data_IF_024626921398
#
_entry.id   IF_024626921398
#
_cell.length_a   1.000
_cell.length_b   1.000
_cell.length_c   1.000
_cell.angle_alpha   90.00
_cell.angle_beta   90.00
_cell.angle_gamma   90.00
#
_symmetry.space_group_name_H-M   'P 1'
#
loop_
_entity.id
_entity.type
_entity.pdbx_description
1 polymer ?
#
# COMPACT_ATOMS: atom_id res chain seq x y z
N UNK A 1 -12.82 9.64 -1.61
CA UNK A 1 -12.28 8.08 -1.96
C UNK A 1 -11.82 7.63 -1.13
N UNK A 2 -12.06 6.49 -0.13
CA UNK A 2 -11.40 5.98 0.80
C UNK A 2 -10.44 4.81 -0.14
N UNK A 3 -9.18 4.76 0.40
CA UNK A 3 -8.37 3.87 -0.27
C UNK A 3 -7.51 2.95 1.15
N UNK A 4 -6.94 1.59 0.53
CA UNK A 4 -6.00 1.00 1.01
C UNK A 4 -4.34 0.90 0.00
N UNK A 5 -3.71 0.46 1.14
CA UNK A 5 -2.58 -0.01 0.87
C UNK A 5 -2.41 -1.05 1.97
N UNK A 6 -1.39 -1.79 1.44
CA UNK A 6 -1.49 -3.12 1.89
C UNK A 6 0.31 -3.38 2.02
N UNK A 7 0.80 -3.70 3.49
CA UNK A 7 2.00 -4.27 3.79
C UNK A 7 1.97 -5.63 3.33
N UNK A 8 1.94 -6.54 2.23
CA UNK A 8 2.27 -7.95 2.19
C UNK A 8 3.43 -8.50 2.66
N UNK A 9 3.53 -9.31 3.99
CA UNK A 9 5.23 -10.38 3.77
C UNK A 9 4.87 -11.62 3.81
N UNK A 10 6.00 -12.28 3.67
CA UNK A 10 6.42 -14.06 3.80
C UNK A 10 7.32 -14.55 5.08
N UNK A 11 6.88 -15.13 5.46
CA UNK A 11 7.58 -15.68 6.51
C UNK A 11 9.52 -15.38 6.86
N UNK A 12 10.01 -14.98 5.95
CA UNK A 12 11.48 -14.36 6.41
C UNK A 12 11.69 -12.50 6.62
N UNK A 13 10.05 -12.30 6.35
CA UNK A 13 9.81 -11.02 6.43
C UNK A 13 9.96 -9.60 5.63
N UNK A 14 10.34 -10.31 4.53
CA UNK A 14 10.80 -9.21 3.47
C UNK A 14 8.75 -8.86 3.35
N UNK A 15 9.16 -7.71 2.28
CA UNK A 15 7.68 -6.89 2.26
C UNK A 15 7.91 -6.74 0.83
N UNK A 16 6.56 -7.33 0.01
CA UNK A 16 6.05 -7.15 -1.13
C UNK A 16 6.23 -5.37 -1.75
N UNK A 17 6.79 -4.30 -2.64
CA UNK A 17 6.98 -3.82 -3.21
C UNK A 17 6.27 -3.40 -4.67
N UNK A 18 6.16 -2.24 -5.61
CA UNK A 18 5.65 -2.44 -6.58
C UNK A 18 6.32 -1.15 -6.74
N UNK A 19 6.83 -1.03 -8.12
CA UNK A 19 7.76 0.41 -8.78
C UNK A 19 6.22 1.17 -9.27
N UNK A 20 5.76 2.12 -9.31
CA UNK A 20 4.96 2.73 -9.82
C UNK A 20 5.17 3.35 -11.45
N UNK A 21 4.04 2.99 -12.63
CA UNK A 21 4.88 3.09 -13.92
C UNK A 21 4.72 4.66 -14.24
N UNK A 22 3.59 5.44 -13.48
CA UNK A 22 3.14 6.47 -13.41
C UNK A 22 4.28 7.91 -13.19
N UNK A 23 5.14 7.16 -11.68
CA UNK A 23 5.72 8.29 -11.12
C UNK A 23 7.75 7.55 -10.92
N UNK A 24 7.74 6.50 -11.56
CA UNK A 24 8.63 5.72 -11.07
C UNK A 24 9.09 5.23 -9.38
N UNK A 25 8.35 5.78 -8.36
CA UNK A 25 8.15 6.18 -6.88
C UNK A 25 7.89 4.25 -6.97
N UNK A 26 8.39 3.81 -5.48
CA UNK A 26 8.25 2.55 -5.17
C UNK A 26 7.05 2.81 -3.79
N UNK A 27 6.20 1.65 -3.68
CA UNK A 27 4.84 1.72 -2.82
C UNK A 27 4.63 0.11 -2.62
N UNK A 28 3.87 0.18 -1.49
CA UNK A 28 3.35 -1.13 -1.01
C UNK A 28 1.93 -1.22 -2.36
N UNK A 29 1.74 -2.20 -2.58
CA UNK A 29 0.17 -2.65 -3.19
C UNK A 29 -0.69 -1.70 -2.35
N UNK A 30 -1.91 -1.19 -3.81
CA UNK A 30 -3.01 -0.44 -2.95
C UNK A 30 -4.05 0.31 -3.94
N UNK A 31 -4.88 0.84 -3.88
CA UNK A 31 -5.74 1.79 -4.38
C UNK A 31 -7.17 1.66 -3.46
N UNK A 32 -8.36 2.32 -4.47
CA UNK A 32 -9.03 2.78 -3.81
C UNK A 32 -10.35 1.69 -3.48
N UNK A 33 -11.05 1.46 -2.67
CA UNK A 33 -11.97 0.81 -2.10
C UNK A 33 -13.27 1.21 -3.02
N UNK A 34 -13.36 0.16 -4.07
CA UNK A 34 -14.79 -0.04 -4.37
C UNK A 34 -16.32 -0.03 -4.06
N UNK A 35 -17.37 0.56 -4.54
CA UNK A 35 -18.67 0.54 -3.84
C UNK A 35 -19.14 -1.42 -4.16
N UNK A 36 -19.55 -1.15 -2.51
CA UNK A 36 -19.54 -2.70 -2.08
C UNK A 36 -18.95 -3.47 -1.39
N UNK A 37 -17.58 -3.06 -2.17
CA UNK A 37 -16.48 -3.82 -1.28
C UNK A 37 -15.59 -3.68 -0.13
N UNK A 38 -15.72 -4.06 1.28
CA UNK A 38 -15.09 -4.01 2.53
C UNK A 38 -13.06 -3.79 2.20
N UNK A 39 -12.72 -3.21 3.54
CA UNK A 39 -11.20 -2.74 2.95
C UNK A 39 -10.74 -3.83 2.98
N UNK A 40 -10.86 -5.12 3.94
CA UNK A 40 -10.37 -6.39 3.34
C UNK A 40 -10.42 -6.74 1.88
N UNK A 41 -11.74 -6.93 1.58
CA UNK A 41 -11.81 -7.54 -0.14
C UNK A 41 -10.92 -6.33 -0.79
N UNK A 42 -11.08 -5.08 -0.68
CA UNK A 42 -10.06 -4.05 -1.26
C UNK A 42 -8.79 -4.33 -1.54
N UNK A 43 -8.16 -4.58 -0.31
CA UNK A 43 -6.83 -5.08 -0.08
C UNK A 43 -6.02 -6.13 -0.74
N UNK A 44 -7.28 -7.12 -0.73
CA UNK A 44 -6.75 -8.93 -1.53
C UNK A 44 -7.03 -8.11 -2.96
N UNK A 45 -7.99 -7.54 -3.25
CA UNK A 45 -8.42 -7.28 -5.05
C UNK A 45 -7.17 -6.61 -5.40
N UNK A 46 -6.81 -5.75 -4.50
CA UNK A 46 -5.91 -4.57 -5.31
C UNK A 46 -4.37 -5.43 -5.31
N UNK A 47 -3.84 -6.12 -4.13
CA UNK A 47 -2.69 -6.73 -4.39
C UNK A 47 -2.69 -7.85 -5.22
N UNK A 48 -4.02 -8.25 -5.35
CA UNK A 48 -3.79 -9.67 -6.95
C UNK A 48 -3.89 -9.03 -8.07
N UNK A 49 -4.24 -7.40 -8.10
CA UNK A 49 -4.31 -6.83 -9.57
C UNK A 49 -2.93 -6.55 -9.98
N UNK A 50 -2.32 -5.33 -8.89
CA UNK A 50 -0.93 -5.26 -8.98
C UNK A 50 0.42 -6.17 -8.86
N UNK A 51 0.03 -7.19 -8.38
CA UNK A 51 1.39 -8.30 -7.93
C UNK A 51 1.24 -9.25 -8.37
N UNK A 52 -0.18 -9.69 -8.60
CA UNK A 52 -0.41 -11.52 -8.94
C UNK A 52 -0.06 -12.41 -8.15
N UNK A 53 0.25 -11.89 -6.65
CA UNK A 53 0.08 -12.62 -4.87
C UNK A 53 -1.27 -12.39 -4.57
N UNK A 54 -1.38 -13.60 -3.91
CA UNK A 54 -2.68 -14.14 -3.12
C UNK A 54 -2.51 -13.32 -1.65
N UNK A 55 -3.16 -13.05 -0.88
CA UNK A 55 -2.86 -12.67 0.36
C UNK A 55 -3.85 -12.63 1.61
N UNK A 56 -3.64 -13.30 2.83
CA UNK A 56 -5.12 -12.77 3.82
C UNK A 56 -4.81 -12.21 4.73
N UNK A 57 -5.46 -10.95 4.70
CA UNK A 57 -5.47 -9.19 5.86
C UNK A 57 -4.82 -10.19 7.27
N UNK A 58 -3.98 -9.27 7.95
CA UNK A 58 -3.70 -9.80 9.06
C UNK A 58 -3.75 -8.86 10.36
N UNK A 59 -3.78 -7.74 9.77
CA UNK A 59 -4.10 -6.00 10.65
C UNK A 59 -4.25 -5.17 10.40
N UNK A 60 -4.34 -3.96 11.26
CA UNK A 60 -4.59 -2.41 10.89
C UNK A 60 -2.91 -1.50 11.24
N UNK A 61 -2.15 -0.95 10.47
CA UNK A 61 -1.19 -0.40 10.95
C UNK A 61 -1.24 1.10 11.44
N UNK A 62 -2.56 1.48 9.94
CA UNK A 62 -3.20 2.87 10.75
C UNK A 62 -4.03 3.39 9.85
N UNK A 63 -4.68 4.65 10.33
CA UNK A 63 -5.86 5.32 9.29
C UNK A 63 -5.43 6.71 9.06
N UNK A 64 -5.53 7.23 7.99
CA UNK A 64 -4.66 8.70 7.35
C UNK A 64 -5.54 9.04 7.16
N UNK A 65 -5.57 10.60 7.47
CA UNK A 65 -7.12 11.40 7.00
C UNK A 65 -6.68 12.93 7.42
N UNK A 66 -5.23 12.98 7.51
CA UNK A 66 -4.62 14.44 7.70
C UNK A 66 -5.15 15.47 6.65
N UNK A 67 -5.99 16.57 7.27
CA UNK A 67 -6.47 17.49 5.91
C UNK A 67 -5.25 18.85 5.20
N UNK A 68 -3.83 18.14 5.85
CA UNK A 68 -2.70 18.63 5.15
C UNK A 68 -2.42 17.83 3.70
N UNK A 69 -2.52 16.72 3.96
CA UNK A 69 -2.45 15.71 2.65
C UNK A 69 -3.93 15.45 1.42
N UNK A 70 -3.46 15.83 0.74
CA UNK A 70 -4.71 16.68 -0.11
C UNK A 70 -4.22 15.80 -1.44
N UNK A 71 -4.89 15.67 -2.36
CA UNK A 71 -5.02 14.73 -3.65
C UNK A 71 -5.76 15.53 -4.83
N UNK A 72 -4.67 16.16 -5.48
CA UNK A 72 -5.21 16.86 -6.78
C UNK A 72 -5.19 15.65 -7.17
N UNK A 73 -6.13 16.15 -8.45
CA UNK A 73 -6.77 15.16 -9.15
C UNK A 73 -6.38 16.55 -10.65
N UNK A 74 -5.74 16.09 -11.57
CA UNK A 74 -5.19 16.59 -12.44
C UNK A 74 -6.56 16.64 -13.60
N UNK A 75 -7.38 15.17 -13.82
CA UNK A 75 -8.09 15.34 -15.10
C UNK A 75 -9.27 16.00 -14.91
N UNK A 76 -9.64 17.05 -14.12
CA UNK A 76 -10.50 17.29 -13.54
C UNK A 76 -10.77 19.07 -12.77
N UNK A 77 -9.38 18.73 -11.95
CA UNK A 77 -8.95 19.78 -11.17
C UNK A 77 -9.16 20.27 -9.98
N UNK A 78 -10.00 19.07 -9.34
CA UNK A 78 -10.37 18.51 -8.03
C UNK A 78 -9.84 18.19 -6.85
N UNK A 79 -9.52 18.72 -5.66
CA UNK A 79 -8.84 18.46 -4.69
C UNK A 79 -9.67 17.97 -3.54
N UNK A 80 -9.32 16.58 -3.08
CA UNK A 80 -9.55 15.59 -1.87
C UNK A 80 -8.98 15.79 -0.71
N UNK A 81 -9.37 15.35 0.39
CA UNK A 81 -8.78 15.17 1.63
C UNK A 81 -8.08 13.82 1.60
N UNK A 82 -7.03 13.24 1.64
CA UNK A 82 -6.69 12.00 1.69
C UNK A 82 -7.88 11.34 2.75
N UNK A 83 -8.18 9.90 2.79
CA UNK A 83 -8.88 8.98 3.84
C UNK A 83 -7.91 7.93 2.84
N UNK A 84 -7.13 7.35 4.09
CA UNK A 84 -6.71 5.96 3.54
C UNK A 84 -6.34 4.96 4.67
N UNK A 85 -6.24 3.82 4.34
CA UNK A 85 -5.84 2.82 5.52
C UNK A 85 -5.02 1.50 5.30
N UNK A 86 -4.29 1.65 6.34
CA UNK A 86 -2.91 0.77 5.83
C UNK A 86 -3.07 -0.16 6.36
N UNK A 87 -2.99 -1.55 5.70
CA UNK A 87 -2.97 -3.01 6.18
C UNK A 87 -1.67 -3.53 6.41
N UNK A 88 -2.07 -5.02 7.39
CA UNK A 88 -0.89 -5.81 6.61
C UNK A 88 -1.42 -7.13 6.40
N UNK A 89 -0.73 -7.77 5.77
CA UNK A 89 -0.73 -9.56 5.41
C UNK A 89 0.02 -9.91 5.11
N UNK A 90 -0.22 -11.44 5.11
CA UNK A 90 1.01 -12.69 4.91
C UNK A 90 0.16 -12.82 3.51
N UNK A 91 1.70 -13.13 2.37
CA UNK A 91 0.97 -14.05 1.26
C UNK A 91 0.70 -14.94 1.38
N UNK A 92 -0.41 -16.02 0.55
CA UNK A 92 -0.38 -17.25 0.28
C UNK A 92 -0.32 -17.92 -0.53
N UNK A 93 -0.32 -17.00 -1.74
CA UNK A 93 0.20 -18.00 -3.00
C UNK A 93 0.28 -16.96 -4.15
N UNK A 94 0.68 -17.53 -5.26
CA UNK A 94 1.22 -16.52 -6.30
C UNK A 94 2.62 -16.51 -7.10
N UNK A 95 2.72 -15.78 -7.63
CA UNK A 95 4.31 -15.22 -7.85
C UNK A 95 4.53 -13.87 -8.25
N UNK A 96 5.32 -12.68 -7.71
CA UNK A 96 5.66 -11.32 -8.19
C UNK A 96 5.65 -11.59 -9.44
N UNK A 97 4.55 -10.95 -9.89
CA UNK A 97 4.62 -10.34 -11.86
C UNK A 97 3.86 -9.01 -12.13
N UNK A 98 4.82 -8.16 -12.76
CA UNK A 98 4.80 -6.65 -13.10
C UNK A 98 3.15 -6.78 -13.89
N UNK A 99 2.78 -5.35 -13.94
CA UNK A 99 1.12 -5.02 -13.78
C UNK A 99 1.55 -3.88 -15.24
N UNK A 100 0.15 -3.71 -15.79
CA UNK A 100 0.40 -2.13 -16.33
C UNK A 100 0.54 -1.12 -15.72
N UNK A 101 -0.01 -0.58 -14.25
CA UNK A 101 0.00 -0.11 -12.61
C UNK A 101 1.73 -0.21 -11.93
N UNK A 102 2.13 -1.50 -12.46
CA UNK A 102 3.62 -1.86 -11.41
C UNK A 102 4.60 -2.19 -12.65
N UNK A 103 5.31 -1.43 -12.79
CA UNK A 103 6.42 -1.91 -14.18
C UNK A 103 7.51 -2.65 -13.63
N UNK A 104 7.48 -2.84 -11.73
CA UNK A 104 8.65 -4.05 -11.41
C UNK A 104 7.83 -4.46 -10.04
N UNK A 105 7.45 -5.74 -9.75
CA UNK A 105 7.39 -6.01 -8.54
C UNK A 105 8.44 -7.10 -7.52
N UNK A 106 8.57 -6.80 -6.32
CA UNK A 106 9.83 -6.91 -5.59
C UNK A 106 9.76 -7.33 -3.88
N UNK A 107 10.05 -8.38 -3.78
CA UNK A 107 10.51 -8.91 -2.26
C UNK A 107 11.20 -8.11 -2.07
N UNK A 108 11.30 -7.12 -0.58
CA UNK A 108 12.59 -6.32 -0.02
C UNK A 108 12.57 -6.31 1.37
N UNK A 109 13.88 -7.08 1.75
CA UNK A 109 14.43 -7.25 2.86
C UNK A 109 13.72 -5.86 3.91
N UNK A 110 13.22 -6.12 5.00
CA UNK A 110 13.04 -5.28 5.75
C UNK A 110 13.80 -3.88 5.68
N UNK A 111 15.01 -4.75 6.25
CA UNK A 111 15.92 -3.42 6.25
C UNK A 111 16.58 -2.65 4.76
N UNK A 112 16.05 -2.95 4.11
CA UNK A 112 16.70 -2.58 2.80
C UNK A 112 15.24 -1.28 2.51
N UNK A 113 14.56 -1.33 2.69
CA UNK A 113 13.28 -0.55 2.69
C UNK A 113 13.24 1.41 2.28
N UNK A 114 14.72 1.37 3.47
CA UNK A 114 14.93 2.53 3.48
C UNK A 114 15.79 3.58 1.96
N UNK A 115 15.90 2.54 1.36
CA UNK A 115 17.06 2.20 -0.16
C UNK A 115 15.74 2.67 -1.39
N UNK A 116 14.62 2.40 -1.15
CA UNK A 116 13.66 2.82 -2.05
C UNK A 116 13.23 4.11 -2.51
N UNK A 117 13.03 4.84 -3.81
CA UNK A 117 12.11 6.20 -3.60
C UNK A 117 10.96 5.98 -3.70
N UNK A 118 10.34 6.61 -2.66
CA UNK A 118 9.26 6.88 -2.08
C UNK A 118 8.47 8.13 -2.00
N UNK A 119 7.22 8.39 -2.27
CA UNK A 119 6.56 9.29 -2.11
C UNK A 119 6.44 10.26 -0.76
N UNK A 120 6.16 11.26 -0.26
CA UNK A 120 6.30 11.49 1.55
C UNK A 120 5.15 10.62 2.14
N UNK A 121 4.06 10.75 1.47
CA UNK A 121 3.56 9.72 2.74
C UNK A 121 3.10 8.73 2.15
N UNK A 122 3.84 7.29 1.25
CA UNK A 122 3.93 6.53 1.70
C UNK A 122 5.37 6.13 2.81
N UNK A 123 6.23 6.60 2.20
CA UNK A 123 7.33 7.24 3.36
C UNK A 123 6.88 6.88 4.94
N UNK A 124 5.98 7.49 5.36
CA UNK A 124 5.50 8.26 6.61
C UNK A 124 4.91 6.62 7.14
N UNK A 125 3.98 6.08 6.06
CA UNK A 125 3.40 5.22 6.15
C UNK A 125 3.89 3.63 6.12
N UNK A 126 5.66 3.28 5.34
CA UNK A 126 5.89 2.31 5.60
C UNK A 126 7.14 3.12 7.23
N UNK A 127 7.33 4.09 7.88
CA UNK A 127 7.53 4.14 9.08
C UNK A 127 6.91 3.81 10.21
N UNK A 128 5.65 4.00 9.85
CA UNK A 128 4.59 3.30 11.25
C UNK A 128 4.66 2.29 11.40
N UNK A 129 4.86 1.48 9.83
CA UNK A 129 4.68 0.14 9.97
C UNK A 129 6.10 -0.63 10.79
N UNK A 130 7.14 0.18 10.42
CA UNK A 130 8.42 -0.40 11.26
C UNK A 130 8.91 -0.43 12.17
N UNK A 131 7.98 0.96 12.71
CA UNK A 131 7.50 1.31 14.62
C UNK A 131 7.69 -0.36 15.66
N UNK A 132 6.59 -0.96 14.50
CA UNK A 132 5.69 -1.68 15.19
C UNK A 132 5.06 -1.79 16.60
N UNK A 133 4.40 -0.42 16.29
CA UNK A 133 3.17 0.22 17.37
C UNK A 133 2.50 -1.09 17.87
N UNK A 134 2.23 -1.44 18.80
CA UNK A 134 1.15 -1.50 20.08
C UNK A 134 -0.48 -1.38 19.41
N UNK A 135 -0.82 -0.03 19.16
CA UNK A 135 -1.83 0.77 18.72
C UNK A 135 -1.85 0.86 17.76
N UNK A 136 -2.14 0.58 16.58
CA UNK A 136 -2.53 1.56 15.09
C UNK A 136 -2.62 3.16 15.35
N UNK A 137 -1.57 3.64 14.08
CA UNK A 137 -1.81 4.96 13.94
C UNK A 137 -3.06 5.58 13.36
N UNK A 138 -3.40 6.91 14.29
CA UNK A 138 -5.05 8.00 13.56
C UNK A 138 -3.99 9.27 13.53
N UNK A 139 -4.40 9.84 12.24
CA UNK A 139 -3.69 10.93 12.05
C UNK A 139 -3.71 11.53 10.29
#
# INVERSE_FOLDING_TARGET
>A
MPSVNVVVTISSGEVLLIRRSDNQNWAVPGGAIDLGESMVQAAVRETKEETSMDCSVTGLVGIYTNPKHVILYTSNGEVRQEFSILLTARATGGAPTPSEESSEVRWVPRAGLGGYPMDRSMRLRIGHYLEGRATPYLG
#
